data_IF_818504152230
#
_entry.id   IF_818504152230
#
_cell.length_a   1.000
_cell.length_b   1.000
_cell.length_c   1.000
_cell.angle_alpha   90.00
_cell.angle_beta   90.00
_cell.angle_gamma   90.00
#
_symmetry.space_group_name_H-M   'P 1'
#
loop_
_entity.id
_entity.type
_entity.pdbx_description
1 polymer ?
#
# COMPACT_ATOMS: atom_id res chain seq x y z
N UNK A 1 -20.76 -20.53 28.81
CA UNK A 1 -19.10 -19.75 28.48
C UNK A 1 -19.48 -19.64 26.79
N UNK A 2 -19.49 -18.21 26.86
CA UNK A 2 -20.02 -17.31 25.75
C UNK A 2 -20.89 -17.48 24.58
N UNK A 3 -20.99 -17.37 23.66
CA UNK A 3 -21.62 -16.99 21.76
C UNK A 3 -20.23 -16.48 21.35
N UNK A 4 -20.10 -15.29 22.38
CA UNK A 4 -19.26 -14.52 22.01
C UNK A 4 -17.76 -14.50 21.48
N UNK A 5 -17.52 -15.44 22.46
CA UNK A 5 -16.13 -16.05 22.59
C UNK A 5 -16.03 -16.80 21.57
N UNK A 6 -16.74 -17.56 21.12
CA UNK A 6 -16.54 -18.75 19.95
C UNK A 6 -16.64 -17.65 18.61
N UNK A 7 -17.47 -16.92 18.40
CA UNK A 7 -17.37 -15.85 17.25
C UNK A 7 -15.98 -14.93 17.31
N UNK A 8 -15.80 -14.37 18.20
CA UNK A 8 -14.07 -14.01 18.11
C UNK A 8 -13.25 -15.05 18.33
N UNK A 9 -13.32 -16.20 18.07
CA UNK A 9 -12.11 -16.97 18.17
C UNK A 9 -12.36 -16.97 16.27
N UNK A 10 -13.20 -17.52 15.86
CA UNK A 10 -13.60 -17.69 13.95
C UNK A 10 -12.87 -16.37 13.95
N UNK A 11 -13.71 -15.15 13.92
CA UNK A 11 -13.59 -13.82 13.23
C UNK A 11 -11.61 -13.40 13.75
N UNK A 12 -11.01 -13.80 14.46
CA UNK A 12 -9.62 -13.63 14.61
C UNK A 12 -8.80 -14.85 14.26
N UNK A 13 -9.37 -16.10 13.66
CA UNK A 13 -8.95 -17.41 12.91
C UNK A 13 -8.84 -16.51 11.60
N UNK A 14 -9.90 -16.35 11.17
CA UNK A 14 -10.47 -15.48 9.91
C UNK A 14 -9.39 -14.03 9.36
N UNK A 15 -8.92 -13.27 10.28
CA UNK A 15 -8.06 -12.53 10.14
C UNK A 15 -7.40 -12.51 10.00
N UNK A 16 -6.55 -13.50 10.33
CA UNK A 16 -4.72 -13.79 10.44
C UNK A 16 -4.86 -15.14 9.61
N UNK A 17 -5.58 -15.95 8.56
CA UNK A 17 -5.70 -16.37 7.49
C UNK A 17 -5.60 -15.17 6.41
N UNK A 18 -6.34 -14.39 6.38
CA UNK A 18 -6.14 -13.25 5.40
C UNK A 18 -5.04 -12.26 5.71
N UNK A 19 -4.47 -12.35 6.57
CA UNK A 19 -3.17 -11.56 7.22
C UNK A 19 -2.35 -12.59 6.12
N UNK A 20 -2.41 -13.85 6.52
CA UNK A 20 -1.21 -14.97 5.71
C UNK A 20 -1.14 -14.58 4.26
N UNK A 21 -2.45 -14.19 3.85
CA UNK A 21 -2.45 -14.66 2.36
C UNK A 21 -2.27 -13.16 1.56
N UNK A 22 -2.44 -12.01 2.56
CA UNK A 22 -1.80 -10.86 1.80
C UNK A 22 -0.42 -10.83 2.03
N UNK A 23 0.35 -11.96 3.18
CA UNK A 23 1.69 -11.03 3.51
C UNK A 23 2.48 -12.13 2.29
N UNK A 24 1.90 -13.57 1.77
CA UNK A 24 2.85 -13.80 0.92
C UNK A 24 3.04 -12.93 -0.18
N UNK A 25 3.05 -12.35 -0.78
CA UNK A 25 3.30 -11.59 -2.04
C UNK A 25 4.86 -10.49 -1.53
N UNK A 26 4.07 -10.26 -0.18
CA UNK A 26 4.70 -9.14 0.37
C UNK A 26 6.54 -9.98 0.75
N UNK A 27 6.43 -11.15 1.23
CA UNK A 27 6.94 -11.93 1.73
C UNK A 27 8.45 -12.57 0.69
N UNK A 28 8.16 -12.93 -0.58
CA UNK A 28 8.02 -13.31 -1.44
C UNK A 28 8.55 -11.97 -2.53
N UNK A 29 8.56 -10.80 -1.97
CA UNK A 29 8.65 -9.76 -2.70
C UNK A 29 10.46 -9.24 -2.04
N UNK A 30 10.46 -9.71 -0.69
CA UNK A 30 11.84 -9.06 0.17
C UNK A 30 13.18 -10.22 -0.06
N UNK A 31 12.46 -12.04 0.04
CA UNK A 31 13.10 -12.81 -0.47
C UNK A 31 14.06 -12.16 -1.90
N UNK A 32 13.29 -12.11 -2.69
CA UNK A 32 13.49 -12.23 -4.20
C UNK A 32 14.45 -11.07 -4.74
N UNK A 33 14.24 -9.84 -3.49
CA UNK A 33 14.73 -8.57 -3.42
C UNK A 33 16.97 -8.66 -3.13
N UNK A 34 16.60 -10.07 -2.26
CA UNK A 34 17.77 -10.59 -1.57
C UNK A 34 18.68 -11.84 -2.75
N UNK A 35 18.04 -12.52 -3.46
CA UNK A 35 18.18 -13.33 -4.18
C UNK A 35 19.51 -12.62 -5.49
N UNK A 36 20.39 -13.55 -5.90
CA UNK A 36 20.92 -12.95 -6.91
C UNK A 36 20.37 -13.84 -8.23
N UNK A 37 20.86 -12.83 -9.27
CA UNK A 37 20.03 -12.70 -10.83
C UNK A 37 19.71 -13.77 -11.54
N UNK A 38 20.05 -14.97 -11.41
CA UNK A 38 20.51 -16.48 -11.47
C UNK A 38 19.15 -17.11 -11.15
N UNK A 39 19.20 -16.75 -9.77
CA UNK A 39 18.09 -17.21 -9.07
C UNK A 39 16.55 -16.60 -9.40
N UNK A 40 16.15 -15.93 -9.52
CA UNK A 40 15.23 -14.92 -10.03
C UNK A 40 14.19 -15.70 -10.65
N UNK A 41 15.12 -16.28 -11.76
CA UNK A 41 13.74 -16.95 -12.90
C UNK A 41 14.17 -18.32 -12.82
N UNK A 42 14.49 -18.87 -11.90
CA UNK A 42 15.07 -20.50 -12.04
C UNK A 42 13.62 -21.30 -11.13
N UNK A 43 13.66 -22.37 -12.18
CA UNK A 43 12.38 -23.11 -11.66
C UNK A 43 12.94 -24.73 -11.65
N UNK A 44 12.28 -25.34 -10.19
CA UNK A 44 11.06 -24.90 -9.35
C UNK A 44 11.53 -23.38 -8.60
N UNK A 45 10.88 -22.06 -8.45
CA UNK A 45 10.66 -20.92 -7.48
C UNK A 45 11.19 -21.24 -6.87
N UNK A 46 12.19 -20.72 -5.69
CA UNK A 46 13.30 -20.76 -4.99
C UNK A 46 13.07 -19.66 -3.87
N UNK A 47 11.79 -20.46 -2.87
CA UNK A 47 11.13 -19.28 -1.79
C UNK A 47 12.06 -18.62 -0.83
N UNK A 48 13.95 -18.80 -0.63
CA UNK A 48 14.69 -18.53 0.02
C UNK A 48 15.92 -18.48 -0.65
N UNK A 49 16.83 -17.14 -0.48
CA UNK A 49 18.27 -16.90 -1.47
C UNK A 49 19.10 -17.92 -1.52
N UNK A 50 19.87 -18.27 -1.84
CA UNK A 50 21.01 -19.26 -1.61
C UNK A 50 22.17 -18.57 -0.87
N UNK A 51 22.23 -17.57 -1.60
CA UNK A 51 23.32 -16.55 -0.81
C UNK A 51 22.28 -15.01 -1.48
N UNK A 52 22.96 -14.47 0.46
CA UNK A 52 22.16 -12.92 0.23
C UNK A 52 22.81 -12.06 -0.49
N UNK A 53 22.41 -11.12 -0.90
CA UNK A 53 22.90 -10.31 -2.19
C UNK A 53 22.13 -8.48 -1.85
N UNK A 54 22.84 -8.31 -0.87
CA UNK A 54 22.33 -7.00 -0.22
C UNK A 54 22.99 -5.71 -1.29
N UNK A 55 23.83 -6.16 -2.20
CA UNK A 55 24.34 -5.10 -2.86
C UNK A 55 23.36 -4.95 -4.23
N UNK A 56 22.26 -5.30 -4.34
CA UNK A 56 20.86 -5.46 -5.01
C UNK A 56 20.57 -3.91 -4.90
N UNK A 57 20.16 -3.77 -3.02
CA UNK A 57 20.11 -2.30 -3.01
C UNK A 57 20.65 -1.45 -3.29
N UNK A 58 22.09 -1.24 -2.88
CA UNK A 58 22.86 -0.01 -3.30
C UNK A 58 23.08 0.12 -4.72
N UNK A 59 23.26 -1.43 -5.49
CA UNK A 59 22.66 -0.95 -7.11
C UNK A 59 21.75 -0.39 -7.52
N UNK A 60 20.52 -1.02 -7.00
CA UNK A 60 19.06 -0.08 -7.03
C UNK A 60 18.99 1.04 -7.09
N UNK A 61 19.53 2.05 -5.97
CA UNK A 61 19.23 2.86 -5.15
C UNK A 61 20.36 3.88 -6.31
N UNK A 62 21.41 3.59 -6.65
CA UNK A 62 22.70 4.26 -7.71
C UNK A 62 21.99 4.19 -9.09
N UNK A 63 21.53 2.78 -9.61
CA UNK A 63 21.65 2.77 -10.83
C UNK A 63 20.78 3.95 -11.74
N UNK A 64 19.82 4.89 -11.37
CA UNK A 64 18.85 5.83 -11.61
C UNK A 64 19.25 6.76 -10.68
N UNK A 65 18.60 7.96 -10.87
CA UNK A 65 18.80 9.15 -9.96
C UNK A 65 17.58 8.83 -8.96
N UNK A 66 17.11 8.09 -8.05
CA UNK A 66 16.25 7.17 -7.42
C UNK A 66 15.67 8.17 -6.35
N UNK A 67 16.35 9.18 -5.60
CA UNK A 67 16.62 10.43 -4.77
C UNK A 67 15.48 11.18 -4.96
N UNK A 68 15.65 11.41 -6.97
CA UNK A 68 15.24 12.80 -7.40
C UNK A 68 13.96 12.37 -7.27
N UNK A 69 13.32 10.48 -8.39
CA UNK A 69 11.98 9.91 -7.92
C UNK A 69 11.44 10.27 -7.15
N UNK A 70 12.30 9.45 -5.65
CA UNK A 70 11.36 9.89 -4.73
C UNK A 70 10.94 11.01 -4.34
N UNK A 71 11.83 11.93 -4.41
CA UNK A 71 11.58 13.56 -3.94
C UNK A 71 10.35 14.19 -4.77
N UNK A 72 10.55 13.96 -6.13
CA UNK A 72 9.11 14.49 -7.01
C UNK A 72 7.84 13.82 -7.05
N UNK A 73 8.05 12.37 -6.51
CA UNK A 73 6.62 11.71 -5.98
C UNK A 73 6.40 11.94 -4.53
N UNK A 74 7.21 12.61 -3.56
CA UNK A 74 6.66 12.88 -2.43
C UNK A 74 6.26 14.31 -2.13
N UNK A 75 6.93 15.22 -3.55
CA UNK A 75 6.53 16.48 -3.75
C UNK A 75 4.78 16.38 -4.23
N UNK A 76 4.58 15.91 -5.40
CA UNK A 76 3.03 15.58 -6.11
C UNK A 76 2.22 15.52 -5.06
N UNK A 77 2.98 14.07 -4.82
CA UNK A 77 1.51 13.46 -3.59
C UNK A 77 0.78 14.99 -2.58
N UNK A 78 2.30 14.86 -2.00
CA UNK A 78 2.13 16.15 -0.61
C UNK A 78 0.84 17.28 -1.24
N UNK A 79 1.41 17.62 -2.42
CA UNK A 79 0.19 18.98 -3.07
C UNK A 79 -0.64 18.53 -3.61
N UNK A 80 -0.81 17.46 -4.22
CA UNK A 80 -1.96 16.67 -4.42
C UNK A 80 -3.08 16.66 -3.12
N UNK A 81 -2.29 16.21 -2.22
CA UNK A 81 -3.47 16.32 -0.77
C UNK A 81 -3.37 17.08 -0.20
N UNK A 82 -2.69 18.18 -0.03
CA UNK A 82 -3.19 19.56 0.28
C UNK A 82 -4.35 19.90 -0.08
N UNK A 83 -4.03 20.13 -2.25
CA UNK A 83 -5.31 20.59 -2.61
C UNK A 83 -6.82 19.98 -2.58
N UNK A 84 -5.97 18.85 -2.09
CA UNK A 84 -7.74 18.09 -2.10
C UNK A 84 -8.20 18.11 -1.26
N UNK A 85 -7.40 17.98 0.15
CA UNK A 85 -8.23 18.29 1.62
C UNK A 85 -8.98 19.97 1.49
N UNK A 86 -7.83 20.96 1.28
CA UNK A 86 -8.55 22.22 1.35
C UNK A 86 -9.87 22.58 0.54
N UNK A 87 -10.08 21.46 -1.03
CA UNK A 87 -11.23 21.77 -1.69
C UNK A 87 -12.06 20.75 -0.83
N UNK A 88 -11.74 19.41 -0.83
CA UNK A 88 -12.88 18.54 -0.23
C UNK A 88 -13.40 19.37 1.00
N UNK A 89 -12.97 19.87 1.82
CA UNK A 89 -12.97 20.50 3.41
C UNK A 89 -13.79 21.69 2.80
N UNK A 90 -13.65 22.50 1.90
CA UNK A 90 -14.53 23.43 1.46
C UNK A 90 -15.72 23.36 1.09
N UNK A 91 -15.95 22.20 0.27
CA UNK A 91 -16.86 21.66 -0.70
C UNK A 91 -17.82 21.28 0.17
N UNK A 92 -17.17 19.87 1.17
CA UNK A 92 -17.89 19.30 2.35
C UNK A 92 -18.88 20.59 3.16
N UNK A 93 -18.05 21.42 3.79
CA UNK A 93 -18.68 22.39 4.47
C UNK A 93 -19.98 23.52 3.91
N UNK A 94 -19.11 23.66 2.36
CA UNK A 94 -20.56 24.17 1.78
C UNK A 94 -21.81 23.35 1.48
N UNK A 95 -21.86 22.51 1.23
CA UNK A 95 -22.83 21.52 1.42
C UNK A 95 -23.43 20.83 3.04
N UNK A 96 -22.86 21.27 3.90
CA UNK A 96 -23.37 21.11 5.01
C UNK A 96 -23.90 22.37 5.91
N UNK A 97 -23.34 23.93 5.76
CA UNK A 97 -23.91 25.05 5.98
C UNK A 97 -24.79 25.70 5.08
N UNK A 98 -24.61 25.58 3.72
CA UNK A 98 -25.13 26.50 2.73
C UNK A 98 -26.67 25.73 1.86
N UNK A 99 -27.35 26.53 1.75
CA UNK A 99 -28.50 26.41 0.72
C UNK A 99 -28.41 26.98 -0.61
N UNK A 100 -27.36 26.13 -1.70
CA UNK A 100 -27.51 26.78 -3.02
C UNK A 100 -28.37 25.97 -4.18
N UNK A 101 -28.69 26.46 -5.50
CA UNK A 101 -29.34 26.19 -6.73
C UNK A 101 -28.33 25.07 -7.17
N UNK A 102 -28.82 23.80 -7.37
CA UNK A 102 -28.06 22.75 -7.79
C UNK A 102 -27.40 21.62 -6.80
N UNK A 103 -27.25 22.11 -5.59
CA UNK A 103 -27.23 21.27 -4.31
C UNK A 103 -27.65 20.12 -4.44
N UNK A 104 -29.03 19.60 -5.11
CA UNK A 104 -29.59 18.38 -4.31
C UNK A 104 -29.45 17.28 -5.33
N UNK A 105 -28.61 17.72 -6.79
CA UNK A 105 -28.63 16.99 -7.83
C UNK A 105 -26.74 16.36 -7.70
N UNK A 106 -26.03 17.92 -7.35
CA UNK A 106 -24.96 17.32 -6.65
C UNK A 106 -24.46 16.17 -5.65
N UNK A 107 -25.76 15.83 -4.90
CA UNK A 107 -25.58 15.09 -3.27
C UNK A 107 -26.10 13.53 -4.08
N UNK A 108 -26.54 13.64 -4.98
CA UNK A 108 -27.42 11.96 -5.33
C UNK A 108 -26.22 11.66 -6.04
N UNK A 109 -25.57 12.24 -6.99
CA UNK A 109 -24.46 11.86 -7.63
C UNK A 109 -23.24 11.54 -7.04
#
# INVERSE_FOLDING_TARGET
MSRKFAGAIGTYALLFLATLLTLIPVIWMVSTSLKPADQVFTYPVEWLPRSVHWDNYTSALTARPFFLYLANSVLQSLISMVISVVLCSAAGYSFAHFRFWGRDVMFVL
#
